data_IF_662040836204
#
_entry.id   IF_662040836204
#
_cell.length_a   1.000
_cell.length_b   1.000
_cell.length_c   1.000
_cell.angle_alpha   90.00
_cell.angle_beta   90.00
_cell.angle_gamma   90.00
#
_symmetry.space_group_name_H-M   'P 1'
#
loop_
_entity.id
_entity.type
_entity.pdbx_description
1 polymer ?
#
# COMPACT_ATOMS: atom_id res chain seq x y z
N UNK A 1 -16.87 -12.41 10.86
CA UNK A 1 -16.31 -12.29 12.25
C UNK A 1 -14.97 -11.67 12.35
N UNK A 2 -14.99 -10.61 12.76
CA UNK A 2 -13.24 -10.14 12.74
C UNK A 2 -12.28 -10.83 13.74
N UNK A 3 -11.39 -11.87 13.14
CA UNK A 3 -10.60 -12.48 13.57
C UNK A 3 -8.93 -11.77 14.18
N UNK A 4 -8.87 -11.59 15.07
CA UNK A 4 -7.96 -11.02 15.86
C UNK A 4 -5.93 -11.31 15.24
N UNK A 5 -5.30 -10.74 14.89
CA UNK A 5 -3.88 -10.58 14.31
C UNK A 5 -3.33 -11.65 15.37
N UNK A 6 -2.64 -12.44 14.94
CA UNK A 6 -1.92 -13.26 15.55
C UNK A 6 -0.57 -12.41 16.38
N UNK A 7 -0.67 -11.42 15.29
CA UNK A 7 1.10 -10.18 15.85
C UNK A 7 0.44 -9.55 17.21
N UNK A 8 1.34 -8.36 17.90
CA UNK A 8 0.90 -7.49 18.24
C UNK A 8 1.87 -5.85 17.72
N UNK A 9 2.72 -6.53 17.00
CA UNK A 9 2.92 -4.64 16.31
C UNK A 9 3.48 -5.70 15.10
N UNK A 10 3.57 -4.57 14.27
CA UNK A 10 4.83 -4.60 13.04
C UNK A 10 5.86 -5.04 13.17
N UNK A 11 6.64 -4.84 14.30
CA UNK A 11 7.83 -5.57 14.47
C UNK A 11 7.89 -7.27 14.62
N UNK A 12 6.89 -8.14 14.95
CA UNK A 12 7.07 -9.44 14.67
C UNK A 12 6.89 -9.85 13.08
N UNK A 13 6.56 -9.08 12.16
CA UNK A 13 6.80 -9.55 10.54
C UNK A 13 8.27 -8.85 10.40
N UNK A 14 9.16 -7.82 10.93
CA UNK A 14 10.25 -7.45 10.31
C UNK A 14 10.56 -5.69 10.66
N UNK A 15 11.64 -5.43 9.48
CA UNK A 15 11.97 -4.12 9.07
C UNK A 15 10.72 -3.90 8.17
N UNK A 16 10.70 -2.30 7.81
CA UNK A 16 9.88 -1.99 6.78
C UNK A 16 10.27 -2.67 5.45
N UNK A 17 11.38 -2.91 5.40
CA UNK A 17 11.68 -3.64 3.74
C UNK A 17 10.17 -5.23 4.14
N UNK A 18 10.91 -5.80 4.97
CA UNK A 18 10.38 -6.66 4.85
C UNK A 18 8.30 -6.84 5.04
N UNK A 19 8.18 -5.99 5.57
CA UNK A 19 6.90 -5.65 5.80
C UNK A 19 6.24 -5.18 4.32
N UNK A 20 6.78 -4.30 3.63
CA UNK A 20 6.58 -4.05 2.19
C UNK A 20 6.59 -5.18 1.44
N UNK A 21 7.90 -6.23 1.59
CA UNK A 21 7.48 -7.48 0.30
C UNK A 21 6.49 -8.19 0.74
N UNK A 22 5.76 -8.40 1.94
CA UNK A 22 4.46 -8.98 2.41
C UNK A 22 3.31 -8.11 2.15
N UNK A 23 3.27 -6.82 2.13
CA UNK A 23 2.54 -6.24 1.52
C UNK A 23 2.08 -6.62 -0.23
N UNK A 24 3.69 -6.47 -1.01
CA UNK A 24 2.78 -6.13 -1.80
C UNK A 24 3.09 -7.91 -2.56
N UNK A 25 3.49 -8.84 -2.07
CA UNK A 25 2.55 -10.21 -2.17
C UNK A 25 1.36 -10.77 -2.07
N UNK A 26 0.24 -9.44 -0.96
CA UNK A 26 -1.19 -9.77 -0.48
C UNK A 26 -1.63 -8.81 -1.84
N UNK A 27 -1.32 -7.58 -2.46
CA UNK A 27 -1.47 -6.44 -2.73
C UNK A 27 -1.56 -6.32 -4.25
N UNK A 28 -0.43 -7.02 -4.68
CA UNK A 28 0.09 -7.10 -5.97
C UNK A 28 -0.45 -8.36 -7.18
N UNK A 29 -0.81 -8.30 -7.81
CA UNK A 29 -1.47 -9.20 -8.58
C UNK A 29 0.15 -10.07 -8.82
N UNK A 30 -0.10 -11.32 -9.29
CA UNK A 30 1.21 -12.65 -9.37
C UNK A 30 1.58 -12.45 -10.47
N UNK A 31 3.07 -11.85 -10.57
CA UNK A 31 3.12 -12.31 -12.01
C UNK A 31 3.78 -10.45 -12.28
N UNK A 32 3.17 -9.66 -11.84
CA UNK A 32 3.02 -7.97 -12.40
C UNK A 32 4.62 -7.98 -12.13
N UNK A 33 5.09 -7.02 -12.73
CA UNK A 33 6.07 -6.16 -13.10
C UNK A 33 5.74 -4.81 -11.77
N UNK A 34 6.60 -4.85 -10.67
CA UNK A 34 6.12 -4.04 -9.26
C UNK A 34 7.79 -3.62 -8.82
N UNK A 35 7.34 -2.33 -8.02
CA UNK A 35 8.76 -1.73 -7.70
C UNK A 35 8.55 -1.39 -6.25
N UNK A 36 9.40 -1.14 -5.12
CA UNK A 36 9.19 -0.33 -4.39
C UNK A 36 10.23 0.90 -4.29
N UNK A 37 9.10 2.01 -4.35
CA UNK A 37 9.92 3.29 -4.51
C UNK A 37 10.45 3.64 -3.02
N UNK A 38 9.88 3.68 -1.99
CA UNK A 38 10.43 4.05 -1.06
C UNK A 38 9.12 3.36 0.63
N UNK A 39 10.04 3.28 1.56
CA UNK A 39 9.80 2.15 2.77
C UNK A 39 10.31 2.78 4.16
N UNK A 40 9.16 3.60 4.55
CA UNK A 40 9.68 4.49 5.96
C UNK A 40 8.82 3.98 6.93
N UNK A 41 9.13 3.91 8.20
CA UNK A 41 9.09 3.66 9.62
C UNK A 41 9.04 5.00 10.31
N UNK A 42 7.02 5.39 11.05
CA UNK A 42 7.08 6.22 12.17
C UNK A 42 7.04 5.69 13.16
N UNK A 43 6.78 6.32 14.22
CA UNK A 43 6.17 6.34 15.53
C UNK A 43 4.94 7.14 16.03
N UNK A 44 4.30 6.88 16.99
CA UNK A 44 3.24 8.04 16.96
C UNK A 44 3.33 8.10 18.26
N UNK A 45 2.83 9.15 19.20
CA UNK A 45 2.92 9.73 20.40
C UNK A 45 2.33 8.94 21.28
N UNK A 46 1.64 7.62 20.85
CA UNK A 46 0.87 6.15 22.00
C UNK A 46 2.40 5.12 21.94
N UNK A 47 3.33 5.58 20.79
CA UNK A 47 4.67 4.59 21.08
C UNK A 47 3.90 3.22 19.61
N UNK A 48 3.03 3.74 18.76
CA UNK A 48 2.48 2.64 18.17
C UNK A 48 3.69 3.00 16.46
N UNK A 49 3.70 2.06 16.03
CA UNK A 49 4.74 1.55 14.29
C UNK A 49 3.60 1.76 13.26
N UNK A 50 4.33 2.52 12.70
CA UNK A 50 3.46 2.54 11.27
C UNK A 50 4.67 2.82 10.28
N UNK A 51 3.94 1.93 9.29
CA UNK A 51 5.52 1.63 8.09
C UNK A 51 4.30 2.17 7.03
N UNK A 52 4.54 3.15 6.40
CA UNK A 52 4.35 4.07 5.41
C UNK A 52 5.21 3.23 3.68
N UNK A 53 4.69 2.68 3.12
CA UNK A 53 4.86 1.65 1.59
C UNK A 53 4.81 2.68 0.14
N UNK A 54 5.91 3.20 -0.23
CA UNK A 54 5.16 3.83 -1.85
C UNK A 54 5.82 2.84 -2.79
N UNK A 55 4.59 2.03 -3.81
CA UNK A 55 5.42 1.64 -4.51
C UNK A 55 4.45 1.68 -6.09
N UNK A 56 5.20 1.02 -7.14
CA UNK A 56 4.38 1.30 -7.75
C UNK A 56 4.16 -0.45 -9.26
N UNK A 57 3.11 -0.84 -9.58
CA UNK A 57 3.09 -1.85 -10.08
C UNK A 57 2.12 -1.86 -11.91
N UNK A 58 2.90 -2.54 -12.64
CA UNK A 58 1.95 -2.57 -14.30
C UNK A 58 1.19 -3.92 -14.33
N UNK A 59 -0.39 -4.12 -14.68
CA UNK A 59 -1.09 -4.75 -15.00
C UNK A 59 -1.41 -4.99 -16.24
N UNK A 60 -2.08 -6.01 -16.85
CA UNK A 60 -2.85 -6.10 -18.22
C UNK A 60 -4.45 -5.88 -17.61
N UNK A 61 -5.16 -5.19 -18.47
CA UNK A 61 -6.76 -5.19 -18.56
C UNK A 61 -7.18 -6.45 -19.10
N UNK A 62 -8.34 -6.77 -18.58
CA UNK A 62 -9.02 -8.12 -19.17
C UNK A 62 -9.23 -7.88 -20.33
N UNK A 63 -9.21 -8.63 -21.82
CA UNK A 63 -9.36 -8.08 -23.28
C UNK A 63 -10.83 -7.40 -23.50
N UNK A 64 -11.53 -7.83 -22.62
CA UNK A 64 -12.87 -6.79 -22.64
C UNK A 64 -13.03 -5.49 -22.58
N UNK A 65 -12.19 -5.85 -21.28
CA UNK A 65 -11.54 -4.14 -21.11
C UNK A 65 -10.82 -2.84 -21.78
N UNK A 66 -9.67 -3.83 -22.28
CA UNK A 66 -8.62 -3.49 -23.44
C UNK A 66 -9.35 -2.64 -24.28
N UNK A 67 -10.07 -3.45 -24.95
CA UNK A 67 -11.16 -3.19 -26.41
C UNK A 67 -11.93 -1.72 -26.46
N UNK A 68 -12.53 -1.69 -24.76
CA UNK A 68 -13.52 -0.32 -24.68
C UNK A 68 -12.69 0.89 -23.62
N UNK A 69 -11.28 0.49 -23.35
CA UNK A 69 -10.29 1.58 -22.84
C UNK A 69 -9.32 2.28 -24.50
N UNK A 70 -9.03 1.25 -25.30
CA UNK A 70 -7.71 0.90 -26.16
C UNK A 70 -6.45 1.10 -25.88
N UNK A 71 -6.54 0.76 -24.89
CA UNK A 71 -5.31 0.29 -23.93
C UNK A 71 -5.12 -1.32 -23.35
N UNK A 72 -3.87 -1.72 -23.52
CA UNK A 72 -3.98 -3.16 -23.07
C UNK A 72 -3.34 -3.20 -21.47
N UNK A 73 -2.66 -2.43 -20.63
CA UNK A 73 -1.92 -2.14 -19.79
C UNK A 73 -2.21 -0.90 -19.04
N UNK A 74 -2.11 -1.03 -17.90
CA UNK A 74 -1.89 -0.06 -16.90
C UNK A 74 -0.85 0.52 -15.90
N UNK A 75 -0.67 0.91 -15.39
CA UNK A 75 0.63 0.99 -14.02
C UNK A 75 -0.14 2.30 -13.10
N UNK A 76 0.04 0.95 -12.21
CA UNK A 76 -0.75 2.08 -10.66
C UNK A 76 0.44 2.62 -9.52
N UNK A 77 0.84 3.46 -9.00
CA UNK A 77 1.36 4.34 -7.86
C UNK A 77 0.38 4.08 -6.74
N UNK A 78 1.18 3.53 -5.81
CA UNK A 78 0.21 3.41 -4.55
C UNK A 78 1.10 3.56 -3.60
N UNK A 79 0.81 4.35 -2.22
CA UNK A 79 0.96 4.92 -1.31
C UNK A 79 0.39 4.12 0.00
N UNK A 80 0.99 3.49 0.72
CA UNK A 80 0.21 2.50 1.62
C UNK A 80 0.75 3.14 3.19
N UNK A 81 -0.37 3.19 4.06
CA UNK A 81 -0.10 3.15 5.86
C UNK A 81 -0.55 1.52 6.05
N UNK A 82 0.40 1.16 6.99
CA UNK A 82 -0.26 -0.19 8.01
C UNK A 82 0.46 0.11 9.22
N UNK A 83 -0.34 -0.45 9.82
CA UNK A 83 -0.03 -0.95 11.28
C UNK A 83 -0.49 -1.85 11.98
N UNK A 84 -0.24 -2.02 13.33
CA UNK A 84 -0.90 -3.41 13.80
C UNK A 84 -1.35 -2.31 15.52
N UNK A 85 -2.37 -2.41 15.90
CA UNK A 85 -2.69 -1.66 17.32
C UNK A 85 -4.06 -2.95 17.98
N UNK A 86 -3.72 -3.11 19.37
CA UNK A 86 -5.33 -4.02 19.82
C UNK A 86 -5.13 -5.40 18.96
N UNK A 87 -4.28 -6.12 18.51
CA UNK A 87 -4.25 -7.65 17.88
C UNK A 87 -5.24 -7.25 16.73
N UNK A 88 -5.35 -5.89 15.94
CA UNK A 88 -5.67 -5.18 14.40
C UNK A 88 -4.51 -4.73 13.66
N UNK A 89 -5.07 -5.10 12.26
CA UNK A 89 -4.10 -4.79 11.32
C UNK A 89 -4.86 -3.61 10.38
N UNK A 90 -4.83 -2.27 10.46
CA UNK A 90 -5.25 -1.61 9.88
C UNK A 90 -4.33 -1.16 8.50
N UNK A 91 -4.73 -0.99 7.36
CA UNK A 91 -3.85 -1.17 6.13
C UNK A 91 -4.88 0.19 5.59
N UNK A 92 -4.49 1.08 5.10
CA UNK A 92 -5.29 1.97 4.17
C UNK A 92 -3.87 2.35 3.15
N UNK A 93 -4.58 1.99 1.46
CA UNK A 93 -4.04 1.93 0.28
C UNK A 93 -4.94 3.06 -0.25
N UNK A 94 -3.97 3.97 -1.04
CA UNK A 94 -4.19 4.83 -1.69
C UNK A 94 -3.51 4.85 -3.06
N UNK A 95 -4.29 4.76 -4.11
CA UNK A 95 -3.93 4.14 -5.59
C UNK A 95 -4.12 5.45 -6.61
N UNK A 96 -3.37 5.75 -7.66
CA UNK A 96 -3.18 6.33 -8.72
C UNK A 96 -2.75 5.89 -9.71
N UNK A 97 -3.67 6.26 -11.14
CA UNK A 97 -3.37 5.56 -12.21
C UNK A 97 -1.75 6.60 -12.90
N UNK A 98 -1.00 5.92 -13.44
CA UNK A 98 0.16 6.86 -14.11
C UNK A 98 -0.11 8.11 -14.02
N UNK A 99 -0.47 8.29 -15.04
CA UNK A 99 -1.04 9.60 -15.69
C UNK A 99 -1.61 10.55 -15.01
N UNK A 100 -2.11 10.17 -13.96
CA UNK A 100 -2.93 11.26 -12.76
C UNK A 100 -2.08 10.86 -11.91
N UNK A 101 -0.59 10.04 -11.45
CA UNK A 101 0.21 10.37 -10.50
C UNK A 101 1.06 11.68 -10.16
N UNK A 102 1.19 12.31 -10.97
CA UNK A 102 1.45 14.13 -10.70
C UNK A 102 0.61 14.97 -10.60
N UNK A 103 -0.53 14.68 -10.69
CA UNK A 103 -1.37 15.01 -10.05
C UNK A 103 -1.94 15.62 -8.96
N UNK A 104 -1.98 13.71 -8.59
CA UNK A 104 -2.80 12.95 -7.12
C UNK A 104 -1.38 12.90 -6.08
N UNK A 105 -0.25 12.83 -6.40
CA UNK A 105 0.33 12.60 -5.07
C UNK A 105 0.34 13.36 -3.70
N UNK A 106 0.29 14.61 -4.20
CA UNK A 106 0.07 15.41 -2.92
C UNK A 106 -1.15 15.10 -2.04
N UNK A 107 -2.46 14.63 -2.54
CA UNK A 107 -3.72 14.42 -2.50
C UNK A 107 -3.13 12.98 -1.62
N UNK A 108 -2.25 11.86 -2.01
CA UNK A 108 -2.56 10.26 -1.84
C UNK A 108 -1.54 10.83 -0.52
N UNK A 109 -0.35 11.45 -0.38
CA UNK A 109 0.60 12.18 0.76
C UNK A 109 -0.47 12.01 1.59
N UNK A 110 -2.01 13.61 1.26
CA UNK A 110 -2.91 14.38 2.84
C UNK A 110 -3.16 12.79 3.04
N UNK A 111 -4.08 11.98 2.52
CA UNK A 111 -4.46 10.74 2.94
C UNK A 111 -4.07 9.61 3.52
N UNK A 112 -2.54 9.49 3.46
CA UNK A 112 -1.96 9.07 4.12
C UNK A 112 -1.04 9.37 5.36
N UNK A 113 -0.59 11.02 5.43
CA UNK A 113 -0.31 11.81 6.18
C UNK A 113 -1.64 11.89 7.33
N UNK A 114 -2.89 12.02 6.63
CA UNK A 114 -4.02 12.27 8.29
C UNK A 114 -4.52 11.12 8.88
N UNK A 115 -3.73 9.63 8.31
CA UNK A 115 -4.47 8.47 8.77
C UNK A 115 -4.04 8.77 9.88
N UNK A 116 -4.60 8.44 11.47
CA UNK A 116 -5.20 8.36 11.97
C UNK A 116 -5.97 7.30 13.10
N UNK A 117 -5.65 6.41 13.94
CA UNK A 117 -5.98 5.38 14.82
C UNK A 117 -6.58 6.57 15.78
N UNK A 118 -7.74 6.52 16.31
CA UNK A 118 -8.19 7.57 17.36
C UNK A 118 -8.54 6.59 18.76
#
# INVERSE_FOLDING_TARGET
RVIDSPRNSLQDIGDVNEVALKLLEDVVPQGAPKEILSAVSRIDSRGRRYDIIEFSYQWKFAPNIAKGIGRTRYQLHNKAIITIDRKRQFLLLACAEEDRWKSSDGILSIAVDTFTLL
#
